data_IF_714031817660
#
_entry.id   IF_714031817660
#
_cell.length_a   1.000
_cell.length_b   1.000
_cell.length_c   1.000
_cell.angle_alpha   90.00
_cell.angle_beta   90.00
_cell.angle_gamma   90.00
#
_symmetry.space_group_name_H-M   'P 1'
#
loop_
_entity.id
_entity.type
_entity.pdbx_description
1 polymer ?
#
# COMPACT_ATOMS: atom_id res chain seq x y z
N UNK A 1 4.28 11.61 2.08
CA UNK A 1 4.78 11.15 1.70
C UNK A 1 5.28 11.51 0.38
N UNK A 2 6.88 11.52 0.85
CA UNK A 2 7.80 12.26 -0.52
C UNK A 2 7.72 10.94 -1.26
N UNK A 3 6.79 10.84 -2.04
CA UNK A 3 6.93 10.05 -3.67
C UNK A 3 8.29 10.93 -4.82
N UNK A 4 9.01 11.83 -3.88
CA UNK A 4 9.44 13.00 -5.12
C UNK A 4 10.45 12.46 -5.96
N UNK A 5 10.95 11.10 -5.56
CA UNK A 5 12.10 10.64 -6.76
C UNK A 5 12.09 9.80 -7.89
N UNK A 6 10.66 9.27 -7.80
CA UNK A 6 10.28 8.59 -8.78
C UNK A 6 9.74 9.35 -9.95
N UNK A 7 9.95 8.76 -11.44
CA UNK A 7 9.68 8.73 -12.60
C UNK A 7 7.87 8.90 -12.16
N UNK A 8 6.99 9.97 -12.89
CA UNK A 8 5.64 10.00 -12.55
C UNK A 8 4.93 9.39 -13.20
N UNK A 9 5.04 8.29 -13.80
CA UNK A 9 4.36 6.87 -13.57
C UNK A 9 4.04 6.05 -13.16
N UNK A 10 5.03 6.02 -11.77
CA UNK A 10 5.47 5.08 -10.69
C UNK A 10 4.75 5.95 -9.81
N UNK A 11 4.36 7.05 -9.67
CA UNK A 11 3.80 7.87 -8.72
C UNK A 11 2.04 7.95 -8.84
N UNK A 12 2.07 7.68 -10.21
CA UNK A 12 0.63 7.47 -10.63
C UNK A 12 0.49 5.67 -10.36
N UNK A 13 0.91 5.37 -10.78
CA UNK A 13 0.60 3.75 -10.12
C UNK A 13 0.20 3.43 -8.95
N UNK A 14 1.26 4.05 -8.31
CA UNK A 14 0.87 3.98 -6.32
C UNK A 14 -0.44 4.74 -6.18
N UNK A 15 -0.65 5.53 -7.10
CA UNK A 15 -2.21 6.53 -6.78
C UNK A 15 -3.15 5.39 -6.76
N UNK A 16 -3.14 5.16 -7.98
CA UNK A 16 -3.96 4.16 -8.68
C UNK A 16 -4.43 2.91 -7.45
N UNK A 17 -3.33 2.49 -7.51
CA UNK A 17 -3.56 0.77 -6.37
C UNK A 17 -3.51 1.24 -5.07
N UNK A 18 -3.48 2.41 -4.36
CA UNK A 18 -3.30 2.75 -3.03
C UNK A 18 -5.54 3.06 -3.02
N UNK A 19 -6.18 3.61 -4.21
CA UNK A 19 -7.22 3.71 -4.23
C UNK A 19 -8.34 2.86 -4.47
N UNK A 20 -7.64 1.43 -4.80
CA UNK A 20 -7.94 0.09 -5.00
C UNK A 20 -8.08 -0.41 -3.68
N UNK A 21 -7.10 -0.06 -3.17
CA UNK A 21 -6.63 -0.82 -1.82
C UNK A 21 -7.90 -0.26 -0.63
N UNK A 22 -8.72 1.04 -0.72
CA UNK A 22 -9.77 1.49 -0.24
C UNK A 22 -11.03 0.33 -0.30
N UNK A 23 -10.73 -0.22 -1.83
CA UNK A 23 -11.83 -0.76 -2.10
C UNK A 23 -12.04 -2.31 -1.96
N UNK A 24 -10.72 -2.98 -1.86
CA UNK A 24 -10.19 -4.76 -1.84
C UNK A 24 -8.53 -4.33 -1.31
N UNK A 25 -9.00 -4.53 0.35
CA UNK A 25 -7.56 -4.06 0.84
C UNK A 25 -7.08 -5.65 1.17
N UNK A 26 -7.30 -6.65 0.72
CA UNK A 26 -6.89 -8.00 1.49
C UNK A 26 -6.30 -8.70 0.22
N UNK A 27 -6.81 -8.71 -1.07
CA UNK A 27 -6.66 -9.32 -2.27
C UNK A 27 -5.33 -8.52 -3.15
N UNK A 28 -4.20 -9.50 -3.30
CA UNK A 28 -3.37 -9.13 -5.11
C UNK A 28 -4.11 -9.12 -5.75
N UNK A 29 -3.09 -8.04 -6.38
CA UNK A 29 -3.96 -8.27 -8.06
C UNK A 29 -2.83 -7.67 -9.36
N UNK A 30 -2.66 -7.71 -10.11
CA UNK A 30 -1.95 -7.48 -11.27
C UNK A 30 -0.72 -6.28 -10.75
N UNK A 31 -0.07 -6.80 -10.90
CA UNK A 31 1.23 -5.53 -10.54
C UNK A 31 1.39 -4.95 -9.20
N UNK A 32 0.52 -5.63 -8.34
CA UNK A 32 0.15 -5.36 -6.61
C UNK A 32 0.26 -6.39 -5.56
N UNK A 33 0.94 -6.57 -5.07
CA UNK A 33 0.89 -7.56 -4.15
C UNK A 33 0.56 -7.00 -2.79
N UNK A 34 -0.43 -7.99 -2.28
CA UNK A 34 -0.71 -7.68 -0.90
C UNK A 34 -0.25 -9.17 0.05
N UNK A 35 -0.17 -8.83 1.18
CA UNK A 35 0.69 -9.78 2.49
C UNK A 35 0.43 -9.17 3.69
N UNK A 36 0.25 -10.16 4.62
CA UNK A 36 0.45 -10.19 6.00
C UNK A 36 2.14 -9.65 6.32
N UNK A 37 1.63 -8.76 7.02
CA UNK A 37 2.69 -7.98 7.93
C UNK A 37 3.64 -8.66 9.08
N UNK A 38 4.66 -9.14 9.37
CA UNK A 38 5.18 -10.03 10.47
C UNK A 38 5.88 -8.70 11.44
N UNK A 39 4.95 -8.20 11.72
CA UNK A 39 5.65 -7.06 13.31
C UNK A 39 3.68 -6.64 13.74
N UNK A 40 3.77 -5.71 14.92
CA UNK A 40 2.60 -5.15 15.45
C UNK A 40 2.65 -3.87 14.53
N UNK A 41 3.72 -3.78 14.05
CA UNK A 41 3.49 -1.85 13.25
C UNK A 41 2.29 -2.03 12.34
N UNK A 42 2.07 -3.04 11.58
CA UNK A 42 1.02 -3.11 10.52
C UNK A 42 0.36 -5.05 10.44
N UNK A 43 -1.07 -4.32 10.20
CA UNK A 43 -1.41 -5.57 9.56
C UNK A 43 -1.15 -6.26 8.14
N UNK A 44 -0.84 -5.55 7.54
CA UNK A 44 -0.48 -5.71 5.73
C UNK A 44 0.04 -5.52 4.99
N UNK A 45 0.86 -5.47 4.26
CA UNK A 45 1.84 -4.62 3.35
C UNK A 45 1.36 -5.24 1.97
N UNK A 46 1.20 -3.91 0.97
CA UNK A 46 1.49 -3.21 -0.34
C UNK A 46 2.35 -3.74 -0.96
N UNK A 47 2.63 -4.19 -2.00
CA UNK A 47 3.84 -3.87 -2.56
C UNK A 47 3.51 -3.37 -4.06
N UNK A 48 3.73 -2.55 -4.73
CA UNK A 48 3.73 -1.84 -5.97
C UNK A 48 5.33 -1.35 -6.62
N UNK A 49 5.35 -2.43 -7.71
CA UNK A 49 7.00 -2.50 -8.28
C UNK A 49 8.04 -2.69 -7.18
N UNK A 50 8.81 -1.70 -6.89
CA UNK A 50 9.64 -1.41 -6.03
C UNK A 50 9.28 -0.95 -4.34
N UNK A 51 8.34 -0.16 -4.61
CA UNK A 51 7.48 0.47 -3.42
C UNK A 51 6.84 -0.62 -2.78
N UNK A 52 7.07 -0.15 -1.22
CA UNK A 52 6.37 -0.71 -0.28
C UNK A 52 5.33 -0.08 0.76
N UNK A 53 4.38 -0.20 1.54
CA UNK A 53 3.99 0.19 1.99
C UNK A 53 3.06 -0.80 3.03
N UNK A 54 2.90 -0.42 4.51
CA UNK A 54 2.87 -0.99 5.46
C UNK A 54 1.33 -0.26 5.43
N UNK A 55 0.19 -0.87 6.20
CA UNK A 55 -1.32 -0.63 6.09
C UNK A 55 -2.25 -1.25 7.31
N UNK A 56 -2.85 -0.77 7.88
CA UNK A 56 -4.25 -1.52 8.43
C UNK A 56 -5.26 -1.28 8.40
N UNK A 57 -6.42 -2.34 8.45
CA UNK A 57 -7.54 -1.90 8.18
C UNK A 57 -8.47 -2.12 9.50
N UNK A 58 -9.24 -0.94 9.65
CA UNK A 58 -10.34 -0.31 10.50
C UNK A 58 -11.74 -0.98 10.24
N UNK A 59 -12.12 -2.48 10.81
CA UNK A 59 -13.34 -2.97 9.88
C UNK A 59 -14.64 -2.03 10.19
N UNK A 60 -14.49 -1.41 11.18
CA UNK A 60 -15.38 -0.18 12.05
C UNK A 60 -15.70 0.80 11.35
N UNK A 61 -14.59 1.83 11.15
CA UNK A 61 -14.63 2.71 10.16
C UNK A 61 -14.66 2.59 8.67
N UNK A 62 -13.89 1.54 7.98
CA UNK A 62 -14.05 1.35 7.01
C UNK A 62 -12.58 1.78 6.19
N UNK A 63 -11.66 2.56 7.13
CA UNK A 63 -10.30 3.55 7.17
C UNK A 63 -9.32 2.17 6.56
N UNK A 64 -8.59 2.41 5.61
CA UNK A 64 -7.37 1.93 5.39
C UNK A 64 -6.08 3.05 5.83
N UNK A 65 -5.07 2.81 7.05
CA UNK A 65 -4.52 3.42 7.42
C UNK A 65 -3.07 3.16 6.80
N UNK A 66 -2.50 3.89 6.25
CA UNK A 66 -0.86 3.61 5.32
C UNK A 66 -0.06 4.19 5.92
N UNK A 67 0.93 3.72 6.40
CA UNK A 67 2.06 4.51 6.63
C UNK A 67 3.22 3.92 6.68
N UNK A 68 4.26 5.04 6.20
CA UNK A 68 5.66 4.38 5.81
C UNK A 68 6.14 4.12 4.58
N UNK A 69 5.70 4.29 3.35
CA UNK A 69 6.54 4.14 2.39
C UNK A 69 8.26 3.74 2.45
N UNK A 70 8.71 2.41 2.80
CA UNK A 70 9.88 2.02 2.58
C UNK A 70 10.49 1.97 1.46
N UNK A 71 11.13 2.44 1.05
CA UNK A 71 12.61 2.17 0.04
C UNK A 71 13.79 1.75 0.31
N UNK A 72 13.78 0.35 -0.06
CA UNK A 72 14.98 0.03 -0.20
C UNK A 72 16.01 -0.33 -1.82
#
# INVERSE_FOLDING_TARGET
MKLKRDAPKDAERCAAALRELAMDPFTSRSGVDVAPWKGAEFDYRLRIGRHRFGYRVDKGEKLVLVDAAWFK
#
